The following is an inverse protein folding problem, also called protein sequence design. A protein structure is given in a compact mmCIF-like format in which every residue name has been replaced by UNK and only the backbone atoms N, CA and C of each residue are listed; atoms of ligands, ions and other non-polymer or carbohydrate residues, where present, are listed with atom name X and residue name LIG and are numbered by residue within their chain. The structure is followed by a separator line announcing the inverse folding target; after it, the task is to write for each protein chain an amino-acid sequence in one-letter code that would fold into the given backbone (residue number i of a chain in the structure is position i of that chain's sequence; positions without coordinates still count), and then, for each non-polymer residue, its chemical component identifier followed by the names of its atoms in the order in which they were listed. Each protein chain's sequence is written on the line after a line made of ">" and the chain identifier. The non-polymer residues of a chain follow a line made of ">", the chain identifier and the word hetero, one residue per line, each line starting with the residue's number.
data_IF_743805508538
#
_entry.id   IF_743805508538
#
_cell.length_a   1.000
_cell.length_b   1.000
_cell.length_c   1.000
_cell.angle_alpha   90.00
_cell.angle_beta   90.00
_cell.angle_gamma   90.00
#
_symmetry.space_group_name_H-M   'P 1'
#
loop_
_entity.id
_entity.type
_entity.pdbx_description
1 polymer ?
#
# COMPACT_ATOMS: atom_id res chain seq x y z
N UNK A 1 8.80 24.15 3.74
CA UNK A 1 9.57 23.26 4.68
C UNK A 1 10.98 23.12 4.10
N UNK A 2 11.02 22.10 3.12
CA UNK A 2 12.50 21.66 3.11
C UNK A 2 13.15 22.57 2.60
N UNK A 3 13.13 23.41 1.39
CA UNK A 3 13.44 23.93 1.04
C UNK A 3 14.25 26.08 1.82
N UNK A 4 13.41 25.96 2.92
CA UNK A 4 14.09 26.76 4.13
C UNK A 4 14.91 26.23 4.91
N UNK A 5 14.85 24.81 5.50
CA UNK A 5 16.14 23.94 6.03
C UNK A 5 17.62 23.92 5.49
N UNK A 6 17.27 23.97 3.87
CA UNK A 6 18.62 23.52 3.04
C UNK A 6 19.65 23.93 3.10
N UNK A 7 19.08 26.11 2.76
CA UNK A 7 20.63 26.90 3.20
C UNK A 7 21.21 26.84 4.12
N UNK A 8 20.67 26.16 5.19
CA UNK A 8 20.94 26.20 7.13
C UNK A 8 22.15 25.09 7.08
N UNK A 9 21.46 23.79 6.17
CA UNK A 9 22.25 22.59 6.27
C UNK A 9 23.71 23.19 5.72
N UNK A 10 23.39 23.32 4.58
CA UNK A 10 24.35 23.29 3.68
C UNK A 10 25.82 24.06 3.87
N UNK A 11 25.42 25.23 5.01
CA UNK A 11 26.59 25.99 5.14
C UNK A 11 27.34 25.37 6.41
N UNK A 12 26.87 24.60 7.28
CA UNK A 12 27.54 23.57 7.99
C UNK A 12 28.10 22.25 7.79
N UNK A 13 27.74 21.94 6.72
CA UNK A 13 27.81 20.71 5.93
C UNK A 13 28.21 20.12 4.65
N UNK A 14 29.46 20.03 4.64
CA UNK A 14 29.73 19.71 2.94
C UNK A 14 29.68 17.98 2.77
N UNK A 15 28.45 17.79 2.09
CA UNK A 15 28.26 16.86 1.11
C UNK A 15 28.82 16.33 -0.26
N UNK A 16 29.33 17.43 -0.93
CA UNK A 16 30.19 17.24 -2.13
C UNK A 16 31.72 17.80 -2.07
N UNK A 17 32.52 16.59 -2.12
CA UNK A 17 34.25 16.79 -1.80
C UNK A 17 34.31 17.50 -3.21
N UNK A 18 33.76 17.26 -4.50
CA UNK A 18 34.67 17.95 -5.70
C UNK A 18 34.03 19.50 -5.63
N UNK A 19 32.77 19.67 -5.24
CA UNK A 19 32.91 20.98 -5.26
C UNK A 19 32.18 21.42 -4.09
N UNK A 20 32.78 21.99 -3.33
CA UNK A 20 32.30 22.57 -1.88
C UNK A 20 31.76 23.44 -1.54
N UNK A 21 32.02 24.62 -2.60
CA UNK A 21 31.29 26.03 -2.42
C UNK A 21 29.87 25.85 -3.60
N UNK A 22 29.70 24.81 -4.41
CA UNK A 22 28.65 24.98 -5.45
C UNK A 22 27.32 24.45 -4.48
N UNK A 23 26.42 25.26 -4.14
CA UNK A 23 25.29 24.95 -3.80
C UNK A 23 24.50 23.96 -4.62
N UNK A 24 24.73 23.82 -5.40
CA UNK A 24 23.52 22.76 -6.20
C UNK A 24 24.39 21.39 -6.01
N UNK A 25 25.97 21.43 -6.62
CA UNK A 25 26.67 20.03 -6.20
C UNK A 25 26.28 19.38 -4.51
N UNK A 26 26.59 20.35 -3.89
CA UNK A 26 26.19 19.99 -2.34
C UNK A 26 24.77 19.54 -2.08
N UNK A 27 24.02 20.03 -2.63
CA UNK A 27 22.16 19.63 -2.48
C UNK A 27 22.34 18.30 -3.53
N UNK A 28 22.69 18.37 -4.02
CA UNK A 28 22.66 16.61 -4.97
C UNK A 28 23.42 15.35 -4.24
N UNK A 29 24.31 15.69 -4.19
CA UNK A 29 25.29 15.27 -3.32
C UNK A 29 24.70 14.50 -1.42
N UNK A 30 23.57 15.29 -0.79
CA UNK A 30 22.57 14.80 0.22
C UNK A 30 21.68 14.22 -0.38
N UNK A 31 20.96 14.69 -1.79
CA UNK A 31 19.87 13.90 -2.24
C UNK A 31 20.50 12.20 -2.46
N UNK A 32 21.79 12.10 -3.35
CA UNK A 32 22.09 11.10 -3.37
C UNK A 32 22.22 9.86 -2.54
N UNK A 33 22.89 10.76 -1.09
CA UNK A 33 23.49 9.97 0.18
C UNK A 33 22.15 9.62 0.65
N UNK A 34 20.97 10.02 0.54
CA UNK A 34 19.43 9.72 1.34
C UNK A 34 18.72 8.91 0.04
N UNK A 35 18.56 9.54 -1.40
CA UNK A 35 17.77 8.64 -2.30
C UNK A 35 18.47 7.52 -2.32
N UNK A 36 19.98 7.53 -2.99
CA UNK A 36 20.37 6.39 -3.83
C UNK A 36 21.02 5.14 -2.72
N UNK A 37 20.02 5.21 -1.53
CA UNK A 37 20.35 4.24 -0.55
C UNK A 37 18.85 3.53 -0.12
N UNK A 38 17.70 3.43 -1.05
CA UNK A 38 16.39 3.02 -1.02
C UNK A 38 16.39 1.15 -1.10
N UNK A 39 17.14 0.72 -1.76
CA UNK A 39 17.25 -0.83 -2.06
C UNK A 39 18.27 -1.09 -0.75
N UNK A 40 19.34 -0.65 -0.29
CA UNK A 40 20.23 -1.21 0.23
C UNK A 40 19.52 -0.76 1.72
N UNK A 41 18.63 0.44 2.40
CA UNK A 41 18.42 0.34 3.63
C UNK A 41 16.64 0.33 3.76
N UNK A 42 16.34 -0.20 2.62
CA UNK A 42 14.36 -0.08 3.00
C UNK A 42 14.39 -1.66 2.93
N UNK A 43 14.92 -2.12 2.05
CA UNK A 43 14.68 -3.49 1.51
C UNK A 43 12.74 -3.66 0.75
N UNK A 44 12.31 -2.58 -0.32
CA UNK A 44 11.60 -2.43 -0.36
C UNK A 44 10.53 -3.51 -1.43
N UNK A 45 11.62 -4.49 -1.75
CA UNK A 45 11.03 -5.84 -2.55
C UNK A 45 9.75 -6.24 -1.66
N UNK A 46 10.39 -6.61 -0.44
CA UNK A 46 9.85 -8.14 0.08
C UNK A 46 8.89 -7.48 1.49
N UNK A 47 8.97 -6.29 1.21
CA UNK A 47 7.97 -5.44 2.60
C UNK A 47 7.50 -4.25 2.31
N UNK A 48 5.97 -4.56 2.30
CA UNK A 48 4.55 -3.73 1.86
C UNK A 48 5.44 -2.00 3.37
N UNK A 49 5.58 -1.37 3.29
CA UNK A 49 5.79 0.19 3.78
C UNK A 49 4.00 0.61 3.60
N UNK A 50 3.07 0.95 4.58
CA UNK A 50 1.87 1.67 4.93
C UNK A 50 2.10 2.97 4.59
N UNK A 51 2.82 3.39 5.58
CA UNK A 51 3.38 5.40 5.40
C UNK A 51 4.27 5.61 5.44
N UNK A 52 4.39 7.51 5.26
CA UNK A 52 5.33 7.84 5.07
C UNK A 52 6.12 7.51 6.78
N UNK A 53 5.72 7.89 7.76
CA UNK A 53 6.84 7.55 8.44
C UNK A 53 6.90 6.36 9.49
N UNK A 54 6.56 4.99 8.78
CA UNK A 54 7.17 3.88 8.36
C UNK A 54 8.52 3.90 7.52
N UNK A 55 8.07 4.74 6.17
CA UNK A 55 9.08 4.16 5.32
C UNK A 55 10.43 5.03 5.59
N UNK A 56 9.75 6.68 6.70
CA UNK A 56 11.35 7.36 7.21
C UNK A 56 11.97 6.27 8.57
N UNK A 57 10.97 5.80 9.16
CA UNK A 57 11.64 4.79 10.71
C UNK A 57 12.67 3.73 9.65
N UNK A 58 12.01 2.78 8.86
CA UNK A 58 12.55 1.87 8.49
C UNK A 58 14.03 2.04 7.23
N UNK A 59 13.77 3.02 6.96
CA UNK A 59 15.20 3.49 6.41
C UNK A 59 16.31 4.20 7.43
N UNK A 60 15.88 4.59 8.25
CA UNK A 60 16.88 4.83 9.30
C UNK A 60 17.75 3.61 9.87
N UNK A 61 16.38 2.74 10.69
CA UNK A 61 16.50 1.18 11.32
C UNK A 61 17.84 0.78 9.99
N UNK A 62 17.59 0.56 8.47
CA UNK A 62 18.26 0.00 7.59
C UNK A 62 19.84 1.32 7.79
N UNK A 63 20.32 1.99 7.89
CA UNK A 63 21.11 3.01 7.71
C UNK A 63 22.10 2.60 8.85
N UNK A 64 21.67 2.07 10.27
CA UNK A 64 21.84 2.02 11.38
C UNK A 64 22.47 0.19 11.34
N UNK A 65 21.48 -0.43 10.58
CA UNK A 65 21.70 -1.77 10.23
C UNK A 65 22.84 -2.43 9.51
N UNK A 66 23.02 -1.04 8.39
CA UNK A 66 24.27 -1.71 7.39
C UNK A 66 25.34 -1.17 8.22
N UNK A 67 25.61 -0.10 8.63
CA UNK A 67 27.30 0.41 9.39
C UNK A 67 26.85 -0.91 10.62
N UNK A 68 25.87 -1.39 11.33
CA UNK A 68 26.72 -2.87 12.13
C UNK A 68 27.08 -4.38 11.15
N UNK A 69 26.54 -4.17 9.98
CA UNK A 69 26.50 -5.19 9.62
C UNK A 69 27.58 -5.36 8.34
N UNK A 70 27.59 -4.73 7.65
CA UNK A 70 28.57 -3.84 6.23
C UNK A 70 29.42 -3.28 6.79
N UNK A 71 29.78 -2.31 7.46
CA UNK A 71 30.87 -1.63 7.80
C UNK A 71 31.17 -2.14 9.22
N UNK A 72 31.12 -3.05 9.73
CA UNK A 72 31.58 -3.77 10.92
C UNK A 72 33.10 -3.96 11.00
N UNK A 73 33.25 -3.03 11.68
CA UNK A 73 34.75 -2.94 12.15
C UNK A 73 35.73 -1.97 11.68
N UNK A 74 35.06 -1.13 10.84
CA UNK A 74 35.74 0.14 10.02
C UNK A 74 34.80 0.92 9.57
N UNK A 75 33.76 1.16 10.62
CA UNK A 75 32.48 2.35 10.87
C UNK A 75 32.99 3.23 10.83
N UNK A 76 34.00 4.04 11.65
CA UNK A 76 34.67 5.52 11.64
C UNK A 76 34.98 6.41 10.55
N UNK A 77 35.43 5.10 9.19
CA UNK A 77 35.98 5.47 8.14
C UNK A 77 35.31 5.44 6.92
N UNK A 78 33.95 5.23 7.25
CA UNK A 78 32.52 4.78 6.41
C UNK A 78 31.70 6.01 5.85
N UNK A 79 31.06 6.21 4.77
CA UNK A 79 31.01 7.16 4.40
C UNK A 79 29.05 7.08 5.53
N UNK A 80 29.08 5.96 5.64
CA UNK A 80 27.38 5.89 6.14
C UNK A 80 27.22 6.12 7.51
N UNK A 81 28.33 5.53 8.81
CA UNK A 81 29.19 6.39 9.80
C UNK A 81 28.57 7.96 10.07
N UNK A 82 29.85 8.15 9.23
CA UNK A 82 29.83 9.64 9.15
C UNK A 82 28.39 10.47 8.77
N UNK A 83 27.64 9.78 8.22
CA UNK A 83 26.28 10.26 7.75
C UNK A 83 25.47 10.49 8.74
N UNK A 84 25.31 9.15 9.71
CA UNK A 84 24.64 8.66 10.76
C UNK A 84 25.17 10.10 11.73
N UNK A 85 26.31 9.81 12.34
CA UNK A 85 26.85 10.98 13.46
C UNK A 85 26.41 12.35 12.88
N UNK A 86 26.05 13.05 11.71
CA UNK A 86 26.24 13.97 11.11
C UNK A 86 24.37 14.29 11.64
N UNK A 87 23.65 13.41 11.30
CA UNK A 87 21.93 13.19 11.58
C UNK A 87 21.89 13.28 13.10
N UNK A 88 22.88 12.41 13.93
CA UNK A 88 22.91 12.74 15.87
C UNK A 88 23.22 14.08 16.24
N UNK A 89 24.28 14.43 15.50
CA UNK A 89 24.47 16.00 16.20
C UNK A 89 23.45 17.58 15.31
N UNK A 90 22.45 17.12 14.71
CA UNK A 90 22.08 18.33 13.55
C UNK A 90 20.71 18.15 13.44
N UNK A 91 20.13 18.23 14.25
CA UNK A 91 18.28 18.45 14.63
C UNK A 91 17.89 18.48 13.05
N UNK A 92 18.20 20.29 12.75
CA UNK A 92 17.86 20.70 11.29
C UNK A 92 18.00 19.40 10.02
N UNK A 93 19.42 19.12 10.39
CA UNK A 93 19.63 17.94 9.27
C UNK A 93 18.66 16.34 9.41
N UNK A 94 18.36 16.11 10.47
CA UNK A 94 17.47 14.86 10.65
C UNK A 94 16.06 15.27 10.28
N UNK A 95 15.96 16.58 10.74
CA UNK A 95 14.11 16.58 10.38
C UNK A 95 14.24 16.99 8.99
N UNK A 96 15.47 17.24 7.95
CA UNK A 96 15.22 17.60 6.50
C UNK A 96 15.15 16.12 5.88
N UNK A 97 16.02 15.01 6.42
CA UNK A 97 16.25 13.70 6.15
C UNK A 97 15.03 12.98 6.19
N UNK A 98 13.84 13.40 6.92
CA UNK A 98 13.21 12.73 7.40
C UNK A 98 11.61 13.10 6.41
N UNK A 99 11.73 14.74 6.16
CA UNK A 99 10.85 15.52 5.65
C UNK A 99 11.12 15.09 3.70
N UNK A 100 12.22 14.73 3.62
CA UNK A 100 12.91 14.12 2.23
C UNK A 100 12.54 12.79 1.95
N UNK A 101 12.56 11.88 3.06
CA UNK A 101 11.94 10.80 2.89
C UNK A 101 10.90 10.65 2.79
N UNK A 102 9.86 11.19 3.95
CA UNK A 102 8.49 11.60 3.64
C UNK A 102 7.90 11.96 2.26
N UNK A 103 8.32 12.90 1.75
CA UNK A 103 8.30 13.68 0.43
C UNK A 103 8.20 12.11 -0.77
N UNK A 104 9.21 11.69 -0.48
CA UNK A 104 9.41 10.60 -1.31
C UNK A 104 8.70 9.44 -1.59
N UNK A 105 8.20 8.90 -0.40
CA UNK A 105 7.29 8.55 0.27
C UNK A 105 6.39 8.48 -0.72
N UNK A 106 5.35 10.08 -0.82
CA UNK A 106 4.17 10.22 -1.64
C UNK A 106 4.48 10.46 -3.24
N UNK A 107 5.84 10.73 -3.59
CA UNK A 107 5.68 10.76 -4.91
C UNK A 107 5.82 9.31 -5.79
N UNK A 108 6.49 8.70 -4.66
CA UNK A 108 6.43 7.06 -5.50
C UNK A 108 5.20 6.86 -5.88
N UNK A 109 4.41 6.85 -4.57
CA UNK A 109 2.96 6.47 -4.28
C UNK A 109 2.04 7.31 -5.55
N UNK A 110 2.53 8.64 -5.63
CA UNK A 110 1.78 9.60 -7.18
C UNK A 110 2.34 8.47 -8.05
N UNK A 111 3.78 7.81 -8.48
CA UNK A 111 4.18 7.83 -9.80
C UNK A 111 3.37 6.36 -10.14
N UNK A 112 3.31 5.18 -8.85
CA UNK A 112 2.74 3.92 -8.86
C UNK A 112 1.31 4.32 -9.17
N UNK A 113 0.43 5.52 -8.51
CA UNK A 113 -0.86 5.43 -9.03
C UNK A 113 -1.03 6.47 -9.99
N UNK A 114 -0.13 6.74 -11.14
CA UNK A 114 -0.09 6.90 -12.54
C UNK A 114 0.26 5.94 -13.14
N UNK A 115 0.59 4.27 -12.91
CA UNK A 115 0.68 3.37 -13.76
C UNK A 115 -0.87 2.32 -13.16
N UNK A 116 -0.89 2.31 -12.31
CA UNK A 116 -2.49 1.86 -11.74
C UNK A 116 -3.25 1.81 -13.27
N UNK A 117 -3.73 0.71 -13.28
CA UNK A 117 -4.58 0.47 -13.93
C UNK A 117 -6.31 0.82 -13.94
N UNK A 118 -5.96 1.56 -15.64
CA UNK A 118 -7.68 2.42 -15.54
C UNK A 118 -8.67 1.66 -14.90
N UNK A 119 -9.67 2.44 -14.64
CA UNK A 119 -11.03 1.90 -13.89
C UNK A 119 -12.01 0.95 -14.29
N UNK A 120 -11.69 1.02 -15.86
CA UNK A 120 -12.02 -0.71 -16.77
C UNK A 120 -11.31 -1.55 -16.24
N UNK A 121 -9.83 -1.58 -15.79
CA UNK A 121 -8.80 -3.12 -15.73
C UNK A 121 -9.13 -3.29 -14.04
N UNK A 122 -9.06 -2.53 -13.47
CA UNK A 122 -9.22 -2.57 -11.85
C UNK A 122 -10.45 -2.91 -11.01
N UNK A 123 -10.95 -4.15 -11.19
CA UNK A 123 -12.41 -4.56 -10.64
C UNK A 123 -12.16 -5.44 -9.75
N UNK A 124 -13.31 -5.18 -9.06
CA UNK A 124 -13.72 -7.18 -7.94
C UNK A 124 -14.58 -8.19 -9.08
N UNK A 125 -14.33 -9.02 -8.87
CA UNK A 125 -14.95 -10.30 -9.33
C UNK A 125 -16.47 -11.02 -8.58
N UNK A 126 -17.15 -11.28 -9.51
CA UNK A 126 -17.90 -12.33 -8.59
C UNK A 126 -18.44 -13.21 -9.62
N UNK A 127 -18.34 -14.49 -9.01
CA UNK A 127 -18.59 -16.01 -9.24
C UNK A 127 -19.71 -15.97 -9.68
N UNK A 128 -20.46 -16.75 -10.71
CA UNK A 128 -21.82 -17.43 -11.26
C UNK A 128 -22.27 -18.31 -10.35
N UNK A 129 -21.73 -19.34 -9.46
CA UNK A 129 -21.93 -20.21 -8.85
C UNK A 129 -21.23 -20.24 -8.06
N UNK A 130 -21.94 -20.90 -6.61
CA UNK A 130 -21.63 -21.66 -5.19
C UNK A 130 -20.76 -20.15 -4.59
N UNK A 131 -22.06 -18.94 -4.76
CA UNK A 131 -20.79 -17.95 -4.04
C UNK A 131 -19.43 -17.72 -4.07
N UNK A 132 -19.05 -17.50 -5.16
CA UNK A 132 -18.00 -17.12 -5.03
C UNK A 132 -17.22 -15.46 -5.36
N UNK A 133 -16.66 -15.34 -4.86
CA UNK A 133 -16.04 -13.86 -4.69
C UNK A 133 -14.69 -13.90 -4.77
N UNK A 134 -14.28 -12.50 -5.32
CA UNK A 134 -12.77 -12.47 -5.54
C UNK A 134 -12.59 -10.56 -5.84
N UNK A 135 -11.35 -10.37 -5.82
CA UNK A 135 -10.29 -9.27 -5.86
C UNK A 135 -9.64 -9.37 -6.58
N UNK A 136 -9.70 -8.00 -7.47
CA UNK A 136 -8.64 -8.41 -8.76
C UNK A 136 -7.64 -6.63 -8.41
N UNK A 137 -6.57 -7.46 -8.08
CA UNK A 137 -5.95 -5.44 -8.02
C UNK A 137 -4.68 -5.81 -9.31
N UNK A 138 -4.42 -4.79 -9.44
CA UNK A 138 -4.06 -4.45 -10.97
C UNK A 138 -4.14 -5.61 -11.82
N UNK A 139 -5.18 -5.79 -11.78
CA UNK A 139 -5.97 -6.76 -12.96
C UNK A 139 -5.37 -6.86 -14.35
N UNK A 140 -4.67 -7.74 -15.52
CA UNK A 140 -4.95 -7.75 -16.37
C UNK A 140 -5.78 -8.79 -17.01
N UNK A 141 -6.28 -8.22 -18.37
CA UNK A 141 -7.56 -9.42 -18.86
C UNK A 141 -6.41 -10.00 -20.15
N UNK A 142 -6.32 -10.73 -20.11
CA UNK A 142 -5.53 -11.67 -20.54
C UNK A 142 -6.11 -13.57 -21.37
N UNK A 143 -6.29 -13.91 -22.88
CA UNK A 143 -6.79 -14.85 -22.83
C UNK A 143 -7.99 -15.15 -22.39
N UNK A 144 -9.08 -14.32 -22.32
CA UNK A 144 -10.38 -14.18 -22.02
C UNK A 144 -10.70 -14.19 -20.34
N UNK A 145 -9.45 -14.36 -19.81
CA UNK A 145 -9.46 -14.44 -18.10
C UNK A 145 -9.08 -13.33 -17.76
N UNK A 146 -9.02 -12.77 -16.26
CA UNK A 146 -8.76 -11.66 -15.47
C UNK A 146 -7.36 -12.37 -14.71
N UNK A 147 -6.29 -11.95 -15.04
CA UNK A 147 -5.27 -11.98 -14.12
C UNK A 147 -5.09 -11.12 -12.93
N UNK A 148 -4.58 -11.56 -11.71
CA UNK A 148 -4.48 -10.69 -10.52
C UNK A 148 -3.08 -10.44 -10.38
N UNK A 149 -2.06 -9.26 -10.52
CA UNK A 149 -1.21 -9.60 -10.04
C UNK A 149 -0.85 -8.26 -8.85
N UNK A 150 -0.33 -8.89 -7.76
CA UNK A 150 -0.45 -8.83 -6.36
C UNK A 150 1.38 -7.72 -6.56
N UNK A 151 1.85 -7.62 -7.60
CA UNK A 151 3.46 -7.47 -7.51
C UNK A 151 3.57 -5.70 -6.90
N UNK A 152 2.41 -4.85 -7.73
CA UNK A 152 2.45 -3.34 -7.82
C UNK A 152 1.86 -3.07 -6.55
N UNK A 153 0.97 -3.67 -5.88
CA UNK A 153 0.23 -3.54 -4.92
C UNK A 153 1.28 -2.83 -3.99
N UNK A 154 2.62 -2.82 -3.92
CA UNK A 154 3.57 -1.98 -3.17
C UNK A 154 3.94 -0.49 -2.92
N UNK A 155 3.66 0.43 -2.56
CA UNK A 155 3.38 1.41 -1.97
C UNK A 155 2.34 2.11 -2.77
N UNK A 156 1.03 1.64 -3.36
CA UNK A 156 -0.18 2.67 -3.46
C UNK A 156 -0.67 3.45 -2.21
N UNK A 157 -1.37 4.28 -2.54
CA UNK A 157 -2.03 4.90 -1.19
C UNK A 157 -3.69 3.84 -1.15
N UNK A 158 -3.95 3.83 0.42
CA UNK A 158 -4.80 2.87 0.85
C UNK A 158 -5.62 2.86 0.55
N UNK A 159 -6.66 2.39 -0.57
CA UNK A 159 -7.62 2.66 -1.17
C UNK A 159 -8.07 1.48 -2.13
N UNK A 160 -6.94 0.47 -1.93
CA UNK A 160 -7.75 -1.11 -2.24
C UNK A 160 -8.17 -1.78 -1.19
N UNK A 161 -9.16 -2.68 -1.37
CA UNK A 161 -10.17 -3.33 -0.67
C UNK A 161 -10.67 -2.74 0.25
N UNK A 162 -11.12 -1.67 -0.02
CA UNK A 162 -12.58 -0.47 0.58
C UNK A 162 -13.49 -0.23 -0.08
N UNK A 163 -14.64 0.22 0.40
CA UNK A 163 -15.61 0.45 -0.23
C UNK A 163 -15.47 1.70 -1.20
N UNK A 164 -14.56 2.60 -1.15
CA UNK A 164 -14.10 3.56 -2.17
C UNK A 164 -13.29 3.00 -3.29
N UNK A 165 -13.11 1.42 -3.16
CA UNK A 165 -12.33 1.08 -4.36
C UNK A 165 -13.34 0.53 -5.30
N UNK A 166 -14.48 -0.49 -4.99
CA UNK A 166 -15.34 -1.01 -5.61
C UNK A 166 -16.23 0.00 -5.96
N UNK A 167 -16.69 1.32 -5.68
CA UNK A 167 -17.13 2.42 -6.05
C UNK A 167 -16.49 2.98 -7.41
N UNK A 168 -15.44 2.95 -6.94
CA UNK A 168 -14.22 3.60 -8.55
C UNK A 168 -14.64 2.87 -9.53
N UNK A 169 -14.53 1.30 -9.21
CA UNK A 169 -14.04 0.53 -9.69
C UNK A 169 -15.12 -0.60 -10.55
N UNK A 170 -16.11 -1.05 -9.77
CA UNK A 170 -16.91 -1.18 -9.71
C UNK A 170 -17.10 -2.97 -9.70
N UNK A 171 -17.27 -4.12 -9.86
CA UNK A 171 -17.36 -5.65 -9.82
C UNK A 171 -17.18 -6.14 -11.71
N UNK A 172 -15.92 -6.86 -12.08
CA UNK A 172 -16.09 -7.33 -12.92
C UNK A 172 -16.88 -8.89 -12.58
N UNK A 173 -17.68 -9.43 -13.93
CA UNK A 173 -18.34 -10.61 -14.57
C UNK A 173 -16.93 -11.66 -14.89
N UNK A 174 -16.93 -12.22 -14.62
CA UNK A 174 -15.73 -13.86 -14.81
C UNK A 174 -16.31 -13.84 -16.20
N UNK A 175 -15.03 -14.18 -17.46
CA UNK A 175 -15.20 -14.35 -18.94
C UNK A 175 -16.35 -13.31 -19.58
N UNK A 176 -16.52 -12.33 -18.83
CA UNK A 176 -17.43 -11.25 -19.68
C UNK A 176 -16.46 -9.69 -19.58
N UNK A 177 -16.65 -8.77 -21.00
CA UNK A 177 -16.09 -7.24 -20.17
C UNK A 177 -16.98 -6.88 -19.47
N UNK A 178 -18.21 -7.09 -19.15
CA UNK A 178 -18.97 -6.44 -18.36
C UNK A 178 -18.97 -6.29 -17.16
N UNK A 179 -19.28 -5.32 -16.38
CA UNK A 179 -19.08 -4.58 -15.35
C UNK A 179 -20.43 -4.14 -14.24
N UNK A 180 -20.18 -4.79 -13.25
CA UNK A 180 -21.38 -3.81 -12.40
C UNK A 180 -21.09 -2.62 -11.40
N UNK A 181 -21.33 -1.75 -12.35
CA UNK A 181 -21.11 -0.36 -11.49
C UNK A 181 -21.69 -0.36 -10.05
N UNK A 182 -21.69 0.77 -9.38
CA UNK A 182 -22.40 1.17 -8.27
C UNK A 182 -21.88 2.89 -7.91
N UNK A 183 -23.03 3.58 -7.80
CA UNK A 183 -23.18 5.12 -7.94
C UNK A 183 -23.40 5.78 -6.28
N UNK A 184 -23.55 5.06 -5.65
CA UNK A 184 -23.25 5.19 -4.23
C UNK A 184 -23.24 4.05 -3.46
N UNK A 185 -23.15 4.24 -2.01
CA UNK A 185 -22.88 3.36 -1.25
C UNK A 185 -23.73 2.32 -0.44
N UNK A 186 -25.07 3.10 -0.44
CA UNK A 186 -26.36 2.33 0.04
C UNK A 186 -26.54 1.33 -1.94
N UNK A 187 -26.36 1.18 -3.05
CA UNK A 187 -26.30 0.68 -3.72
C UNK A 187 -25.10 -0.42 -3.88
N UNK A 188 -24.17 -0.10 -3.15
CA UNK A 188 -23.24 -1.31 -3.44
C UNK A 188 -23.80 -2.36 -1.97
N UNK A 189 -24.32 -1.67 -0.76
CA UNK A 189 -24.75 -2.08 0.43
C UNK A 189 -26.06 -3.33 0.18
N UNK A 190 -26.65 -2.62 -0.15
CA UNK A 190 -28.15 -3.96 -0.83
C UNK A 190 -27.48 -4.97 -1.95
N UNK A 191 -26.52 -4.30 -2.83
CA UNK A 191 -25.95 -5.16 -3.45
C UNK A 191 -25.28 -6.42 -2.83
N UNK A 192 -24.22 -6.39 -1.88
CA UNK A 192 -23.29 -7.03 -0.93
C UNK A 192 -24.36 -7.48 0.04
N UNK A 193 -25.50 -7.15 0.67
CA UNK A 193 -26.48 -8.05 1.59
C UNK A 193 -26.98 -8.84 0.50
N UNK A 194 -28.10 -8.72 -0.58
CA UNK A 194 -29.08 -9.13 -1.46
C UNK A 194 -28.24 -10.09 -2.14
N UNK A 195 -27.18 -9.81 -3.11
CA UNK A 195 -26.88 -10.94 -3.63
C UNK A 195 -25.37 -11.40 -3.09
N UNK A 196 -24.39 -11.05 -2.70
CA UNK A 196 -23.25 -11.60 -2.30
C UNK A 196 -23.64 -12.69 -1.15
N UNK A 197 -24.11 -11.81 0.12
CA UNK A 197 -24.02 -12.26 0.97
C UNK A 197 -25.50 -13.51 1.26
N UNK A 198 -26.59 -13.36 0.55
CA UNK A 198 -27.77 -13.86 0.84
C UNK A 198 -27.45 -15.41 -0.19
N UNK A 199 -26.52 -15.39 -1.06
CA UNK A 199 -26.46 -16.55 -1.47
C UNK A 199 -25.62 -18.04 -0.87
N UNK A 200 -25.11 -17.44 0.57
CA UNK A 200 -24.72 -17.85 1.72
C UNK A 200 -25.43 -19.16 2.34
N UNK A 201 -26.53 -18.52 2.14
CA UNK A 201 -28.40 -18.40 3.07
C UNK A 201 -27.63 -19.29 4.40
N UNK A 202 -26.50 -18.28 5.24
CA UNK A 202 -26.32 -19.01 6.12
C UNK A 202 -27.05 -17.36 7.55
N UNK A 203 -28.07 -17.55 8.02
CA UNK A 203 -28.40 -16.25 9.50
C UNK A 203 -27.45 -15.76 10.12
N UNK A 204 -26.52 -16.40 10.03
CA UNK A 204 -25.05 -15.90 11.02
C UNK A 204 -24.75 -14.29 9.77
N UNK A 205 -24.39 -15.15 8.75
CA UNK A 205 -23.51 -14.14 7.68
C UNK A 205 -24.28 -13.27 7.83
N UNK A 206 -25.90 -13.01 7.34
CA UNK A 206 -26.65 -11.98 7.33
C UNK A 206 -26.68 -11.05 8.27
N UNK A 207 -26.44 -11.27 9.82
CA UNK A 207 -26.67 -10.48 10.68
C UNK A 207 -25.55 -9.95 10.54
N UNK A 208 -23.98 -10.43 10.72
CA UNK A 208 -22.51 -9.90 10.74
C UNK A 208 -23.25 -8.99 9.03
N UNK A 209 -23.28 -9.30 8.18
CA UNK A 209 -23.44 -8.29 6.81
C UNK A 209 -24.79 -7.55 6.85
N UNK A 210 -25.42 -7.36 8.22
CA UNK A 210 -26.25 -6.48 8.39
C UNK A 210 -25.58 -5.24 9.34
N UNK A 211 -24.41 -5.55 10.38
CA UNK A 211 -24.22 -4.97 11.31
C UNK A 211 -22.67 -4.41 10.35
N UNK A 212 -22.20 -4.64 9.22
CA UNK A 212 -20.82 -4.34 8.83
C UNK A 212 -21.62 -3.32 7.71
N UNK A 213 -22.80 -3.12 7.12
CA UNK A 213 -23.29 -1.98 6.39
C UNK A 213 -24.15 -1.04 7.83
N UNK A 214 -24.42 -0.94 8.93
CA UNK A 214 -24.60 0.07 9.88
C UNK A 214 -23.59 0.51 10.10
N UNK A 215 -22.38 -0.25 10.42
CA UNK A 215 -20.94 0.31 10.58
C UNK A 215 -20.48 1.16 9.54
N UNK A 216 -20.28 0.64 8.33
CA UNK A 216 -20.32 1.60 6.99
C UNK A 216 -21.36 3.08 6.82
N UNK A 217 -22.50 2.77 6.86
CA UNK A 217 -23.54 3.92 6.85
C UNK A 217 -23.14 4.94 8.23
N UNK A 218 -22.60 4.56 9.31
CA UNK A 218 -22.96 5.52 10.56
C UNK A 218 -21.34 6.07 10.25
N UNK A 219 -20.58 5.27 9.63
CA UNK A 219 -18.75 5.87 9.85
C UNK A 219 -18.93 7.31 9.40
N UNK A 220 -17.55 8.07 9.65
CA UNK A 220 -17.36 9.26 8.90
C UNK A 220 -16.53 8.94 7.45
N UNK A 221 -15.96 7.93 7.22
CA UNK A 221 -14.91 8.52 6.53
C UNK A 221 -15.42 6.56 5.73
N UNK A 222 -16.85 6.54 5.74
CA UNK A 222 -17.34 5.13 5.17
C UNK A 222 -16.25 4.73 3.53
N UNK A 223 -15.40 5.39 2.48
CA UNK A 223 -15.11 4.88 1.55
C UNK A 223 -13.72 4.20 2.13
N UNK A 224 -13.47 4.48 3.22
CA UNK A 224 -12.07 4.19 3.96
C UNK A 224 -11.84 2.58 4.62
N UNK A 225 -12.96 2.52 4.49
CA UNK A 225 -14.09 0.73 5.39
C UNK A 225 -13.17 0.08 3.96
N UNK A 226 -12.48 -0.88 5.02
CA UNK A 226 -12.34 -2.49 4.45
C UNK A 226 -13.38 -3.28 3.77
N UNK A 227 -13.36 -3.73 2.73
CA UNK A 227 -14.35 -4.62 2.22
C UNK A 227 -14.60 -5.73 3.05
N UNK A 228 -15.78 -6.24 3.60
CA UNK A 228 -16.29 -7.34 3.94
C UNK A 228 -16.43 -8.43 3.17
N UNK A 229 -15.47 -9.22 2.40
CA UNK A 229 -15.77 -9.95 1.43
C UNK A 229 -16.00 -11.63 1.70
N UNK A 230 -17.10 -12.03 1.29
CA UNK A 230 -17.54 -13.63 1.34
C UNK A 230 -16.89 -14.49 0.74
N UNK A 231 -16.44 -15.23 0.80
CA UNK A 231 -16.13 -16.55 0.53
C UNK A 231 -14.99 -16.31 -0.33
N UNK A 232 -14.13 -15.43 -0.15
CA UNK A 232 -12.67 -14.71 -0.99
C UNK A 232 -12.11 -16.10 -1.34
N UNK A 233 -11.80 -15.99 -2.41
CA UNK A 233 -10.85 -16.91 -3.60
C UNK A 233 -9.47 -16.25 -3.51
N UNK A 234 -8.45 -16.42 -2.70
CA UNK A 234 -7.45 -15.99 -2.25
C UNK A 234 -6.07 -16.31 -3.36
N UNK A 235 -6.59 -17.36 -3.88
CA UNK A 235 -5.68 -18.19 -5.19
C UNK A 235 -5.66 -17.46 -6.57
N UNK A 236 -7.10 -16.60 -6.69
CA UNK A 236 -7.53 -16.19 -7.88
C UNK A 236 -8.83 -17.21 -8.36
N UNK A 237 -9.22 -16.66 -9.49
CA UNK A 237 -10.41 -17.67 -10.16
C UNK A 237 -10.38 -18.77 -11.04
N UNK A 238 -9.43 -19.49 -11.03
CA UNK A 238 -8.88 -20.50 -11.56
C UNK A 238 -8.85 -21.55 -10.18
N UNK A 239 -8.38 -21.54 -8.71
CA UNK A 239 -7.94 -21.98 -7.78
C UNK A 239 -9.22 -22.32 -7.31
N UNK A 240 -9.13 -23.98 -6.89
CA UNK A 240 -10.30 -24.57 -6.63
C UNK A 240 -9.37 -24.29 -4.39
N UNK A 241 -10.23 -23.78 -3.79
CA UNK A 241 -10.14 -24.20 -2.79
C UNK A 241 -11.51 -24.80 -1.98
N UNK A 242 -10.97 -26.23 -1.06
CA UNK A 242 -11.32 -26.63 -0.91
C UNK A 242 -12.13 -26.35 0.89
N UNK A 243 -11.56 -25.33 1.25
CA UNK A 243 -11.97 -24.71 2.14
C UNK A 243 -12.17 -22.81 2.57
N UNK A 244 -13.09 -22.43 2.15
CA UNK A 244 -13.02 -20.95 2.28
C UNK A 244 -13.55 -20.43 3.76
N UNK A 245 -12.69 -19.29 4.00
CA UNK A 245 -13.69 -18.87 5.50
C UNK A 245 -14.90 -17.94 4.75
N UNK A 246 -16.06 -18.00 5.58
CA UNK A 246 -17.09 -17.09 5.69
C UNK A 246 -17.03 -16.02 5.07
N UNK A 247 -16.23 -14.88 6.10
CA UNK A 247 -15.30 -13.62 5.59
C UNK A 247 -13.90 -13.18 5.51
N UNK A 248 -13.72 -12.08 4.91
CA UNK A 248 -12.66 -12.15 5.06
C UNK A 248 -12.60 -10.53 4.98
N UNK A 249 -11.43 -10.01 5.82
CA UNK A 249 -11.27 -8.56 5.98
C UNK A 249 -9.69 -7.99 5.25
N UNK A 250 -9.43 -7.75 3.85
CA UNK A 250 -8.16 -7.10 3.77
C UNK A 250 -7.40 -5.53 4.48
N UNK A 251 -6.41 -6.12 5.17
CA UNK A 251 -6.18 -4.71 5.35
C UNK A 251 -5.63 -3.37 4.36
N UNK A 252 -5.80 -2.56 3.88
CA UNK A 252 -5.65 -1.85 2.96
C UNK A 252 -4.22 -1.45 2.71
N UNK A 253 -3.83 -1.16 4.03
CA UNK A 253 -2.67 -0.63 4.50
C UNK A 253 -1.49 -1.45 4.68
N UNK A 254 -1.46 -2.56 5.18
CA UNK A 254 -0.39 -3.74 5.14
C UNK A 254 -0.63 -5.16 4.87
N UNK A 255 -2.33 -5.10 3.64
CA UNK A 255 -2.33 -5.93 2.91
C UNK A 255 -2.52 -7.61 3.53
N UNK A 256 -2.74 -7.54 5.19
CA UNK A 256 -2.67 -8.50 5.87
C UNK A 256 -3.69 -9.04 5.74
N UNK A 257 -4.73 -10.48 5.36
CA UNK A 257 -5.71 -10.62 5.79
C UNK A 257 -6.32 -11.84 6.80
N UNK A 258 -7.16 -11.41 7.61
CA UNK A 258 -7.52 -11.90 8.18
C UNK A 258 -9.49 -12.44 7.90
N UNK A 259 -9.47 -14.09 8.10
CA UNK A 259 -10.28 -14.55 7.68
C UNK A 259 -11.26 -14.51 9.23
N UNK A 260 -12.45 -14.62 9.34
CA UNK A 260 -13.56 -15.64 10.10
C UNK A 260 -14.29 -16.71 9.33
N UNK A 261 -14.60 -17.26 10.21
CA UNK A 261 -15.48 -18.71 10.63
C UNK A 261 -16.66 -18.34 11.33
N UNK A 262 -17.81 -18.94 10.81
CA UNK A 262 -18.77 -18.32 11.82
C UNK A 262 -19.53 -20.28 12.07
N UNK A 263 -19.13 -21.35 13.15
CA UNK A 263 -19.78 -22.42 13.09
C UNK A 263 -21.58 -22.09 14.17
N UNK A 264 -22.13 -22.90 13.11
CA UNK A 264 -23.49 -22.92 13.83
C UNK A 264 -23.60 -22.89 15.78
#
# INVERSE_FOLDING_TARGET
>A
QLDALLPSILRRHAFSKDNPDDFKSQQLSLHAKIGGKHTTYLNVTDNVISSPEEFAARWFQGLINHIKTVDAGKEASRAAYKFQQQLTSDPELLEYVTLFLKRTYWRNCDALAKKRPKKEEAALWIGQTNASYGLLITPRFKNGEWENDVSEIRHFKPNYWTIGHVLETGLVVPHSPQRIEFFTIEQYLVFFQNIMVRQTRSPYEMEIAKKYCELVLSSKQPYEIPLLIPELRYGGLQTQHRYRLDFTIINPYTLQKQGFEFSP
#
